data_IF_270927321708
#
_entry.id   IF_270927321708
#
_cell.length_a   1.000
_cell.length_b   1.000
_cell.length_c   1.000
_cell.angle_alpha   90.00
_cell.angle_beta   90.00
_cell.angle_gamma   90.00
#
_symmetry.space_group_name_H-M   'P 1'
#
loop_
_entity.id
_entity.type
_entity.pdbx_description
1 polymer ?
#
# COMPACT_ATOMS: atom_id res chain seq x y z
N UNK A 1 13.92 7.30 15.50
CA UNK A 1 14.00 8.06 15.07
C UNK A 1 13.24 7.96 13.69
N UNK A 2 12.05 8.20 13.47
CA UNK A 2 11.29 7.58 12.04
C UNK A 2 12.02 8.29 10.50
N UNK A 3 11.94 7.48 9.38
CA UNK A 3 12.09 8.28 8.28
C UNK A 3 11.35 8.62 7.95
N UNK A 4 11.74 9.50 6.96
CA UNK A 4 10.68 9.67 5.48
C UNK A 4 9.72 8.52 5.39
N UNK A 5 9.97 7.50 4.73
CA UNK A 5 9.84 6.58 4.65
C UNK A 5 8.07 5.77 5.93
N UNK A 6 8.32 5.95 7.15
CA UNK A 6 7.91 5.73 7.89
C UNK A 6 7.21 6.59 8.44
N UNK A 7 7.77 7.98 8.77
CA UNK A 7 6.35 9.02 8.71
C UNK A 7 5.51 9.28 7.84
N UNK A 8 5.63 8.95 6.42
CA UNK A 8 4.53 8.68 5.31
C UNK A 8 3.87 7.72 5.54
N UNK A 9 4.08 6.65 5.86
CA UNK A 9 3.72 4.80 6.18
C UNK A 9 2.12 5.67 7.35
N UNK A 10 2.76 5.89 8.15
CA UNK A 10 2.14 6.23 9.11
C UNK A 10 0.60 7.42 8.47
N UNK A 11 1.26 8.12 8.33
CA UNK A 11 0.40 9.30 7.77
C UNK A 11 -0.94 8.91 6.73
N UNK A 12 -0.02 7.96 5.49
CA UNK A 12 -0.96 7.11 4.30
C UNK A 12 -2.04 6.38 5.66
N UNK A 13 -1.94 5.17 6.30
CA UNK A 13 -2.90 4.98 7.09
C UNK A 13 -3.66 5.72 7.99
N UNK A 14 -3.11 6.69 8.24
CA UNK A 14 -4.70 7.60 9.02
C UNK A 14 -5.51 8.09 7.73
N UNK A 15 -4.58 8.22 6.62
CA UNK A 15 -5.93 9.32 5.98
C UNK A 15 -6.71 7.62 5.17
N UNK A 16 -6.27 6.76 5.35
CA UNK A 16 -6.92 5.46 4.61
C UNK A 16 -8.15 4.95 5.77
N UNK A 17 -7.51 5.19 6.60
CA UNK A 17 -8.67 4.92 7.70
C UNK A 17 -9.98 6.14 7.99
N UNK A 18 -9.79 7.08 7.42
CA UNK A 18 -10.26 8.59 7.16
C UNK A 18 -11.70 8.17 5.78
N UNK A 19 -10.95 7.32 4.83
CA UNK A 19 -11.27 7.54 3.72
C UNK A 19 -12.25 5.98 3.17
N UNK A 20 -12.05 5.21 4.52
CA UNK A 20 -12.45 3.57 4.37
C UNK A 20 -12.67 3.17 5.74
N UNK A 21 -13.94 4.03 5.78
CA UNK A 21 -14.68 3.63 7.69
C UNK A 21 -14.56 2.01 7.83
N UNK A 22 -13.99 1.37 8.96
CA UNK A 22 -14.09 0.44 9.28
C UNK A 22 -12.96 -0.75 8.76
N UNK A 23 -12.41 -0.15 8.01
CA UNK A 23 -10.67 -0.77 7.18
C UNK A 23 -10.30 -1.41 8.48
N UNK A 24 -9.65 -2.50 7.79
CA UNK A 24 -8.20 -3.57 8.72
C UNK A 24 -7.23 -3.40 7.85
N UNK A 25 -6.14 -2.28 8.19
CA UNK A 25 -4.89 -2.31 7.92
C UNK A 25 -3.81 -3.49 8.23
N UNK A 26 -3.58 -4.24 7.48
CA UNK A 26 -2.30 -4.71 7.86
C UNK A 26 -0.84 -4.29 7.79
N UNK A 27 0.24 -4.10 8.54
CA UNK A 27 1.41 -4.46 8.48
C UNK A 27 2.10 -5.46 8.35
N UNK A 28 2.12 -5.76 6.79
CA UNK A 28 3.87 -6.98 6.75
C UNK A 28 4.71 -7.10 7.09
N UNK A 29 5.18 -8.32 7.49
CA UNK A 29 6.83 -8.67 7.60
C UNK A 29 7.82 -9.20 6.26
N UNK A 30 8.47 -8.17 6.33
CA UNK A 30 9.69 -8.69 5.04
C UNK A 30 10.59 -9.46 5.35
N UNK A 31 10.66 -10.07 6.98
CA UNK A 31 11.54 -10.69 7.64
C UNK A 31 10.69 -12.31 7.34
N UNK A 32 9.28 -12.34 7.53
CA UNK A 32 8.89 -13.44 6.81
C UNK A 32 8.61 -13.70 5.24
N UNK A 33 8.44 -12.65 4.66
CA UNK A 33 8.39 -12.90 3.33
C UNK A 33 9.62 -11.79 2.40
N UNK A 34 10.32 -12.01 2.32
CA UNK A 34 11.03 -11.13 1.61
C UNK A 34 10.08 -10.30 0.36
N UNK A 35 9.89 -8.80 -0.13
CA UNK A 35 9.59 -8.22 -0.87
C UNK A 35 8.34 -8.40 -0.72
N UNK A 36 7.58 -8.99 0.45
CA UNK A 36 5.59 -9.06 0.82
C UNK A 36 5.87 -6.82 0.48
N UNK A 37 5.00 -6.64 0.19
CA UNK A 37 4.47 -5.01 0.46
C UNK A 37 4.19 -4.65 1.87
N UNK A 38 4.23 -3.54 1.58
CA UNK A 38 4.36 -3.30 3.27
C UNK A 38 3.00 -3.32 4.11
N UNK A 39 1.78 -3.10 3.49
CA UNK A 39 0.82 -3.10 3.85
C UNK A 39 -0.41 -4.01 3.27
N UNK A 40 -1.35 -4.52 3.78
CA UNK A 40 -2.65 -4.91 3.13
C UNK A 40 -3.67 -4.68 3.81
N UNK A 41 -5.00 -3.47 2.80
CA UNK A 41 -6.01 -3.04 3.13
C UNK A 41 -7.16 -3.99 3.33
N UNK A 42 -7.96 -4.05 4.15
CA UNK A 42 -9.28 -5.22 3.81
C UNK A 42 -10.33 -4.16 4.31
N UNK A 43 -11.13 -3.97 3.30
CA UNK A 43 -12.42 -3.20 3.77
C UNK A 43 -13.84 -4.18 2.66
N UNK A 44 -14.63 -4.34 3.34
CA UNK A 44 -15.44 -4.06 2.71
C UNK A 44 -15.76 -5.72 1.54
N UNK A 45 -15.29 -6.73 1.78
CA UNK A 45 -14.63 -7.91 1.09
C UNK A 45 -14.15 -7.90 -0.10
N UNK A 46 -13.61 -6.37 -0.08
CA UNK A 46 -12.23 -5.67 -1.54
C UNK A 46 -11.01 -5.92 -0.04
N UNK A 47 -9.78 -6.33 -1.21
CA UNK A 47 -8.96 -6.54 -0.84
C UNK A 47 -7.36 -5.35 -1.32
N UNK A 48 -6.27 -5.18 -0.98
CA UNK A 48 -5.22 -4.31 -1.65
C UNK A 48 -3.92 -4.55 -0.68
N UNK A 49 -2.61 -4.63 -1.94
CA UNK A 49 -1.11 -4.34 -1.25
C UNK A 49 -0.67 -2.76 -1.42
N UNK A 50 -0.21 -2.38 -0.43
CA UNK A 50 0.88 -1.01 -1.28
C UNK A 50 1.47 -1.01 -0.42
N UNK A 51 2.94 -0.87 -1.13
CA UNK A 51 4.27 -0.89 -0.96
C UNK A 51 4.79 0.69 -1.33
N UNK A 52 5.11 0.80 0.51
CA UNK A 52 5.30 2.23 0.06
C UNK A 52 6.79 2.85 0.13
N UNK A 53 6.70 4.17 -0.77
CA UNK A 53 8.22 4.13 -1.33
C UNK A 53 8.20 5.71 -1.00
N UNK A 54 9.71 6.31 -0.10
CA UNK A 54 9.97 7.95 0.17
C UNK A 54 9.48 8.61 -1.51
N UNK A 55 9.79 8.34 -2.44
CA UNK A 55 9.77 8.91 -3.82
C UNK A 55 9.59 7.88 -5.11
N UNK A 56 9.34 8.36 -6.09
CA UNK A 56 9.22 7.58 -7.57
C UNK A 56 10.20 7.19 -7.91
N UNK A 57 11.67 7.45 -7.40
CA UNK A 57 12.83 7.54 -7.83
C UNK A 57 13.92 6.35 -6.69
N UNK A 58 12.85 5.70 -5.40
CA UNK A 58 13.57 5.19 -4.36
C UNK A 58 13.50 3.51 -5.12
N UNK A 59 14.50 2.67 -5.32
CA UNK A 59 15.01 1.44 -5.70
C UNK A 59 13.86 0.68 -5.37
N UNK A 60 13.61 -0.37 -6.11
CA UNK A 60 12.55 -1.45 -5.64
C UNK A 60 13.62 -2.84 -5.20
N UNK A 61 13.28 -3.29 -3.61
CA UNK A 61 14.22 -4.17 -3.34
C UNK A 61 13.41 -5.65 -4.28
N UNK A 62 14.74 -6.89 -4.07
CA UNK A 62 13.97 -8.01 -4.65
C UNK A 62 12.59 -8.72 -4.44
N UNK A 63 11.75 -9.13 -5.09
CA UNK A 63 10.52 -9.56 -5.28
C UNK A 63 9.57 -8.64 -4.49
N UNK A 64 9.84 -7.34 -4.64
CA UNK A 64 8.88 -6.22 -4.97
C UNK A 64 7.54 -6.18 -5.74
N UNK A 65 8.91 -6.14 -7.17
CA UNK A 65 7.71 -5.83 -8.30
C UNK A 65 6.76 -7.29 -8.60
N UNK A 66 7.15 -8.36 -7.75
CA UNK A 66 6.30 -9.18 -8.37
C UNK A 66 5.13 -9.57 -7.54
N UNK A 67 5.45 -9.43 -6.24
CA UNK A 67 4.41 -9.72 -5.28
C UNK A 67 3.14 -7.91 -5.56
N UNK A 68 3.80 -7.33 -5.93
CA UNK A 68 2.50 -5.43 -6.10
C UNK A 68 2.15 -5.97 -7.61
N UNK A 69 2.40 -7.19 -8.64
CA UNK A 69 1.94 -7.43 -10.19
C UNK A 69 1.13 -8.29 -9.54
N UNK A 70 1.72 -9.60 -9.07
CA UNK A 70 0.36 -10.32 -8.31
C UNK A 70 -1.03 -10.18 -7.85
N UNK A 71 -0.61 -9.19 -6.66
CA UNK A 71 -1.61 -8.74 -5.87
C UNK A 71 -2.67 -7.64 -6.57
N UNK A 72 -1.92 -6.64 -7.66
CA UNK A 72 -2.98 -6.15 -8.72
C UNK A 72 -3.56 -6.74 -9.51
N UNK A 73 -3.13 -8.10 -9.90
CA UNK A 73 -3.65 -9.30 -11.09
C UNK A 73 -4.87 -9.75 -10.13
N UNK A 74 -4.56 -10.34 -8.79
CA UNK A 74 -5.33 -10.93 -8.37
C UNK A 74 -6.78 -9.61 -7.38
N UNK A 75 -6.23 -8.94 -7.65
CA UNK A 75 -7.51 -7.22 -6.43
C UNK A 75 -6.72 -6.01 -7.14
N UNK A 76 -5.75 -5.75 -6.13
CA UNK A 76 -5.38 -3.97 -6.06
C UNK A 76 -3.77 -4.21 -5.23
N UNK A 77 -2.95 -3.89 -6.47
CA UNK A 77 -1.48 -4.20 -5.63
C UNK A 77 -0.60 -2.60 -6.17
N UNK A 78 -0.32 -1.90 -5.63
CA UNK A 78 0.66 -0.29 -5.91
C UNK A 78 2.02 -0.02 -5.40
N UNK A 79 2.84 1.03 -5.71
CA UNK A 79 3.73 1.26 -5.04
C UNK A 79 3.08 2.16 -5.22
N UNK A 80 3.15 2.79 -3.56
CA UNK A 80 2.76 4.79 -3.56
C UNK A 80 4.01 5.40 -2.95
N UNK A 81 3.80 6.84 -3.32
CA UNK A 81 5.28 8.20 -2.71
C UNK A 81 4.15 9.00 -2.47
N UNK A 82 5.20 9.91 -1.88
CA UNK A 82 4.24 11.24 -1.87
C UNK A 82 3.64 11.73 -3.06
N UNK A 83 4.17 11.37 -4.25
CA UNK A 83 4.09 12.30 -5.81
C UNK A 83 2.56 11.22 -6.45
N UNK A 84 2.26 10.22 -5.44
CA UNK A 84 1.11 9.22 -6.07
C UNK A 84 0.31 9.02 -5.17
N UNK A 85 0.47 9.38 -3.91
CA UNK A 85 -0.49 9.01 -3.03
C UNK A 85 -1.96 9.31 -3.37
N UNK A 86 -2.29 10.81 -3.26
CA UNK A 86 -3.83 11.48 -4.01
C UNK A 86 -4.13 9.95 -5.52
N UNK A 87 -3.48 9.83 -6.29
CA UNK A 87 -4.09 9.52 -7.33
C UNK A 87 -4.59 8.16 -7.06
N UNK A 88 -3.63 7.33 -6.81
CA UNK A 88 -3.35 5.64 -5.90
C UNK A 88 -4.92 5.54 -4.97
N UNK A 89 -5.07 6.29 -3.62
CA UNK A 89 -5.99 6.00 -3.24
C UNK A 89 -7.52 6.40 -3.68
N UNK A 90 -7.24 7.14 -5.01
CA UNK A 90 -8.43 7.52 -5.16
C UNK A 90 -8.67 6.46 -6.69
N UNK A 91 -7.70 5.58 -7.13
CA UNK A 91 -7.75 4.27 -7.88
C UNK A 91 -8.37 2.86 -6.70
N UNK A 92 -7.92 2.93 -5.70
CA UNK A 92 -8.58 2.45 -4.64
C UNK A 92 -9.50 2.23 -4.61
N UNK A 93 -9.98 3.27 -4.22
CA UNK A 93 -11.30 3.79 -3.46
C UNK A 93 -12.50 3.16 -4.98
N UNK A 94 -11.97 3.64 -5.90
CA UNK A 94 -12.99 3.42 -6.88
C UNK A 94 -13.22 2.16 -7.33
N UNK A 95 -11.88 0.45 -6.89
CA UNK A 95 -11.68 -0.30 -6.96
C UNK A 95 -12.42 -1.10 -6.31
N UNK A 96 -12.92 -0.34 -4.68
CA UNK A 96 -13.25 -1.25 -3.82
C UNK A 96 -14.59 -0.88 -4.04
N UNK A 97 -15.29 0.08 -4.71
CA UNK A 97 -16.93 0.55 -4.70
C UNK A 97 -17.48 -0.14 -5.40
N UNK A 98 -16.56 -0.82 -6.35
CA UNK A 98 -17.38 -1.45 -7.73
C UNK A 98 -18.73 -2.23 -7.22
#
# INVERSE_FOLDING_TARGET
MARKENKFQADLIKEIKKRFPGVIILKNDANYLQGIPDLTILWNRCWAMLECKKSSNEIHQPNQDFYIEMADSLSFGRFIYPENKEAILDEMERSFKV
#
